data_IF_987102006995
#
_entry.id   IF_987102006995
#
_cell.length_a   1.000
_cell.length_b   1.000
_cell.length_c   1.000
_cell.angle_alpha   90.00
_cell.angle_beta   90.00
_cell.angle_gamma   90.00
#
_symmetry.space_group_name_H-M   'P 1'
#
loop_
_entity.id
_entity.type
_entity.pdbx_description
1 polymer ?
#
# COMPACT_ATOMS: atom_id res chain seq x y z
N UNK A 1 -53.89 -6.64 74.67
CA UNK A 1 -53.61 -6.38 75.59
C UNK A 1 -52.36 -5.63 75.19
N UNK A 2 -52.32 -4.09 75.85
CA UNK A 2 -50.44 -3.21 75.78
C UNK A 2 -50.65 -2.23 74.75
N UNK A 3 -50.81 -1.17 74.94
CA UNK A 3 -50.94 -0.24 73.73
C UNK A 3 -49.91 1.04 74.01
N UNK A 4 -49.20 1.63 73.16
CA UNK A 4 -48.64 3.17 72.95
C UNK A 4 -47.18 2.68 72.16
N UNK A 5 -46.53 3.30 71.49
CA UNK A 5 -47.00 4.91 70.99
C UNK A 5 -45.51 5.13 69.66
N UNK A 6 -46.53 6.01 68.57
CA UNK A 6 -45.98 6.96 67.28
C UNK A 6 -44.72 7.18 67.60
N UNK A 7 -43.58 6.87 66.87
CA UNK A 7 -42.88 8.26 66.83
C UNK A 7 -42.67 8.11 64.57
N UNK A 8 -43.20 9.30 64.31
CA UNK A 8 -42.74 9.32 62.83
C UNK A 8 -40.87 9.31 62.05
N UNK A 9 -40.89 8.55 61.09
CA UNK A 9 -39.22 8.91 60.52
C UNK A 9 -39.97 9.14 59.22
N UNK A 10 -39.10 10.35 58.54
CA UNK A 10 -39.48 10.81 57.02
C UNK A 10 -39.03 9.69 55.98
N UNK A 11 -39.27 9.61 54.67
CA UNK A 11 -38.99 9.12 53.46
C UNK A 11 -37.96 10.28 53.12
N UNK A 12 -36.76 9.58 52.25
CA UNK A 12 -36.42 10.36 51.59
C UNK A 12 -36.44 10.27 50.07
N UNK A 13 -36.54 11.77 49.71
CA UNK A 13 -36.86 12.27 48.08
C UNK A 13 -36.03 11.62 47.09
N UNK A 14 -37.12 11.16 46.13
CA UNK A 14 -36.25 11.16 44.71
C UNK A 14 -35.82 12.27 44.54
N UNK A 15 -34.42 12.30 43.32
CA UNK A 15 -33.79 13.33 42.89
C UNK A 15 -34.73 13.80 41.66
N UNK A 16 -34.49 15.03 41.38
CA UNK A 16 -34.81 15.68 40.27
C UNK A 16 -34.73 15.58 38.72
N UNK A 17 -34.88 14.85 38.42
CA UNK A 17 -34.54 14.82 36.43
C UNK A 17 -34.36 16.42 35.87
N UNK A 18 -33.14 16.14 35.86
CA UNK A 18 -32.75 17.95 34.92
C UNK A 18 -31.57 17.37 34.23
N UNK A 19 -31.09 16.99 33.62
CA UNK A 19 -30.22 16.76 32.38
C UNK A 19 -30.07 18.20 31.50
N UNK A 20 -29.64 19.34 31.97
CA UNK A 20 -29.54 20.51 30.92
C UNK A 20 -28.75 19.57 29.68
N UNK A 21 -28.71 20.02 28.68
CA UNK A 21 -28.18 19.84 26.98
C UNK A 21 -27.16 21.10 27.56
N UNK A 22 -25.78 20.52 28.36
CA UNK A 22 -24.78 21.20 27.81
C UNK A 22 -24.67 21.55 26.16
N UNK A 23 -24.75 23.03 26.27
CA UNK A 23 -24.10 23.27 24.63
C UNK A 23 -22.80 23.22 24.29
N UNK A 24 -22.03 22.44 23.30
CA UNK A 24 -20.35 22.21 23.27
C UNK A 24 -20.02 24.32 22.31
N UNK A 25 -18.98 24.54 23.69
CA UNK A 25 -18.57 25.44 23.04
C UNK A 25 -17.77 25.53 21.63
N UNK A 26 -18.12 26.70 20.67
CA UNK A 26 -17.75 26.36 19.36
C UNK A 26 -15.78 27.16 19.58
N UNK A 27 -15.78 27.69 20.57
CA UNK A 27 -14.20 28.16 20.41
C UNK A 27 -13.23 27.31 20.73
N UNK A 28 -13.88 25.62 21.33
CA UNK A 28 -12.43 24.70 21.02
C UNK A 28 -12.25 24.25 19.35
N UNK A 29 -12.65 25.30 18.66
CA UNK A 29 -11.62 24.22 17.29
C UNK A 29 -10.48 24.62 17.90
N UNK A 30 -9.51 23.26 17.97
CA UNK A 30 -8.27 23.34 17.95
C UNK A 30 -7.35 23.70 16.78
N UNK A 31 -7.32 24.77 16.17
CA UNK A 31 -6.44 25.53 14.96
C UNK A 31 -5.12 24.46 14.40
N UNK A 32 -5.63 23.35 13.82
CA UNK A 32 -4.34 22.53 12.88
C UNK A 32 -3.65 23.16 13.19
N UNK A 33 -2.45 23.18 13.52
CA UNK A 33 -1.12 23.96 13.44
C UNK A 33 -0.27 23.02 12.48
N UNK A 34 -0.83 22.16 12.01
CA UNK A 34 0.13 21.11 10.92
C UNK A 34 -0.67 21.46 9.46
N UNK A 35 0.33 20.96 8.34
CA UNK A 35 0.20 20.94 7.24
C UNK A 35 -1.41 19.72 6.94
N UNK A 36 -1.85 19.86 6.13
CA UNK A 36 -2.96 18.96 5.99
C UNK A 36 -2.76 17.42 4.85
N UNK A 37 -2.55 16.46 5.76
CA UNK A 37 -2.14 14.76 4.99
C UNK A 37 -3.47 14.09 4.99
N UNK A 38 -3.53 13.89 3.94
CA UNK A 38 -5.04 12.97 3.36
C UNK A 38 -4.53 11.78 2.69
N UNK A 39 -4.74 10.58 3.65
CA UNK A 39 -4.77 9.34 2.91
C UNK A 39 -6.06 9.08 2.01
N UNK A 40 -5.60 8.78 0.79
CA UNK A 40 -7.10 8.28 0.36
C UNK A 40 -6.81 6.72 0.12
N UNK A 41 -7.72 6.26 0.44
CA UNK A 41 -7.79 4.68 1.00
C UNK A 41 -8.20 4.27 -0.64
N UNK A 42 -9.91 4.50 -0.97
CA UNK A 42 -10.19 3.93 -1.90
C UNK A 42 -11.42 4.68 -2.32
N UNK A 43 -11.59 4.03 -3.90
CA UNK A 43 -12.95 4.29 -4.87
C UNK A 43 -13.77 2.93 -5.03
N UNK A 44 -14.72 2.88 -4.91
CA UNK A 44 -15.86 1.94 -5.32
C UNK A 44 -17.13 2.57 -6.16
N UNK A 45 -17.11 1.40 -6.66
CA UNK A 45 -18.53 1.16 -7.87
C UNK A 45 -18.03 2.82 -8.78
N UNK A 46 -17.02 2.94 -9.48
CA UNK A 46 -16.46 3.54 -10.27
C UNK A 46 -17.31 3.17 -11.74
N UNK A 47 -18.39 3.81 -12.81
CA UNK A 47 -18.59 3.64 -13.81
C UNK A 47 -16.97 3.59 -14.86
N UNK A 48 -17.32 2.25 -15.74
CA UNK A 48 -16.77 2.02 -17.10
C UNK A 48 -16.82 3.44 -17.70
N UNK A 49 -15.59 3.75 -18.73
CA UNK A 49 -15.72 4.44 -19.49
C UNK A 49 -15.77 4.42 -21.14
N UNK A 50 -14.34 2.74 -21.06
CA UNK A 50 -14.27 2.10 -22.17
C UNK A 50 -15.63 1.22 -22.16
N UNK A 51 -15.23 0.48 -23.90
CA UNK A 51 -16.18 -0.36 -23.85
C UNK A 51 -16.19 -1.53 -23.92
N UNK A 52 -15.09 -2.08 -23.55
CA UNK A 52 -14.34 -3.89 -23.29
C UNK A 52 -13.51 -3.73 -22.36
N UNK A 53 -13.46 -2.80 -21.25
CA UNK A 53 -12.22 -2.66 -19.66
C UNK A 53 -13.17 -1.57 -18.73
N UNK A 54 -12.56 -2.10 -17.67
CA UNK A 54 -12.63 -0.98 -16.91
C UNK A 54 -12.07 -0.18 -16.80
N UNK A 55 -12.50 1.25 -15.72
CA UNK A 55 -11.47 2.22 -16.22
C UNK A 55 -9.86 2.06 -16.12
N UNK A 56 -9.22 2.62 -15.88
CA UNK A 56 -7.88 3.40 -16.02
C UNK A 56 -7.64 4.19 -15.02
N UNK A 57 -8.27 4.53 -13.48
CA UNK A 57 -8.06 5.65 -13.00
C UNK A 57 -7.49 6.21 -11.59
N UNK A 58 -7.22 7.41 -12.29
CA UNK A 58 -6.40 8.04 -11.51
C UNK A 58 -7.24 9.66 -10.75
N UNK A 59 -6.34 10.26 -9.61
CA UNK A 59 -6.95 11.51 -9.07
C UNK A 59 -5.85 12.09 -9.15
N UNK A 60 -6.94 13.38 -9.72
CA UNK A 60 -6.20 15.07 -8.93
C UNK A 60 -6.85 15.49 -8.24
N UNK A 61 -5.97 15.99 -6.80
CA UNK A 61 -6.47 16.62 -5.67
C UNK A 61 -6.17 17.95 -5.99
N UNK A 62 -7.35 18.94 -5.38
CA UNK A 62 -6.88 20.39 -5.00
C UNK A 62 -7.14 20.94 -4.05
N UNK A 63 -6.13 21.63 -3.03
CA UNK A 63 -6.72 22.26 -1.89
C UNK A 63 -7.66 24.11 -2.26
N UNK A 64 -8.37 24.25 -1.68
CA UNK A 64 -8.77 25.73 -2.44
C UNK A 64 -9.59 26.30 -0.95
N UNK A 65 -8.68 27.85 -1.21
CA UNK A 65 -9.43 28.37 -0.08
C UNK A 65 -9.77 30.01 -0.72
N UNK A 66 -11.53 29.92 -0.47
CA UNK A 66 -11.41 31.43 -1.11
C UNK A 66 -11.42 31.65 -2.70
N UNK A 67 -11.74 30.93 -3.18
CA UNK A 67 -11.79 30.57 -4.83
C UNK A 67 -10.16 30.39 -5.16
N UNK A 68 -8.80 30.44 -4.35
CA UNK A 68 -7.48 30.37 -4.67
C UNK A 68 -7.16 28.97 -4.71
N UNK A 69 -6.62 28.15 -5.23
CA UNK A 69 -6.14 27.06 -5.47
C UNK A 69 -4.71 27.12 -4.72
N UNK A 70 -4.35 26.31 -3.25
CA UNK A 70 -3.62 26.14 -2.21
C UNK A 70 -2.25 25.76 -2.39
N UNK A 71 -2.55 24.20 -2.70
CA UNK A 71 -2.10 23.15 -3.33
C UNK A 71 -2.75 21.96 -3.85
N UNK A 72 -1.97 21.45 -4.37
CA UNK A 72 -2.51 20.04 -5.30
C UNK A 72 -1.80 18.53 -4.96
N UNK A 73 -2.33 17.69 -5.32
CA UNK A 73 -1.35 16.32 -5.51
C UNK A 73 -2.19 15.48 -6.35
N UNK A 74 -1.53 14.37 -6.55
CA UNK A 74 -2.19 13.02 -8.11
C UNK A 74 -2.03 11.99 -7.07
N UNK A 75 -3.06 10.95 -6.95
CA UNK A 75 -2.97 9.63 -6.56
C UNK A 75 -2.45 9.06 -8.31
N UNK A 76 -1.61 7.91 -8.30
CA UNK A 76 -1.19 8.05 -9.77
C UNK A 76 -2.84 6.63 -10.23
N UNK A 77 -1.86 5.98 -11.87
CA UNK A 77 -3.41 5.31 -12.30
C UNK A 77 -3.51 4.01 -11.81
N UNK A 78 -4.50 3.40 -11.44
CA UNK A 78 -4.89 2.05 -11.06
C UNK A 78 -5.47 1.79 -12.14
N UNK A 79 -4.85 0.90 -13.12
CA UNK A 79 -5.20 -0.19 -14.17
C UNK A 79 -6.44 -0.90 -14.24
N UNK A 80 -7.50 -0.99 -14.80
CA UNK A 80 -8.99 -1.74 -14.71
C UNK A 80 -9.66 -2.09 -14.01
N UNK A 81 -9.94 -1.62 -12.91
CA UNK A 81 -10.41 -1.19 -11.72
C UNK A 81 -11.66 -0.03 -11.66
N UNK A 82 -12.97 -0.80 -11.57
CA UNK A 82 -14.12 0.34 -11.32
C UNK A 82 -13.92 0.01 -9.02
N UNK A 83 -12.87 -0.49 -8.51
CA UNK A 83 -12.94 -0.38 -6.90
C UNK A 83 -11.69 -0.17 -6.38
N UNK A 84 -10.95 0.51 -7.11
CA UNK A 84 -9.42 1.29 -6.94
C UNK A 84 -8.79 1.33 -5.88
N UNK A 85 -7.74 1.13 -5.24
CA UNK A 85 -7.07 0.73 -4.03
C UNK A 85 -5.48 1.74 -4.23
N UNK A 86 -5.55 2.99 -3.28
CA UNK A 86 -4.56 3.52 -3.38
C UNK A 86 -3.92 3.40 -1.98
N UNK A 87 -4.44 3.85 -0.97
CA UNK A 87 -4.41 3.28 0.53
C UNK A 87 -2.49 4.10 0.46
N UNK A 88 -2.86 5.59 0.03
CA UNK A 88 -1.25 6.21 0.33
C UNK A 88 -1.74 8.11 0.34
N UNK A 89 -0.82 8.28 1.37
CA UNK A 89 -0.87 9.44 1.82
C UNK A 89 -0.57 11.19 0.52
N UNK A 90 -1.01 11.83 0.58
CA UNK A 90 -0.33 13.53 0.12
C UNK A 90 -0.71 14.54 1.39
N UNK A 91 0.50 14.94 1.05
CA UNK A 91 0.30 16.39 2.04
C UNK A 91 0.21 17.28 0.53
N UNK A 92 -0.49 18.53 1.95
CA UNK A 92 -0.84 19.71 0.86
C UNK A 92 -0.55 20.87 1.49
N UNK A 93 0.52 21.15 1.09
CA UNK A 93 0.93 22.30 1.49
C UNK A 93 2.09 22.14 2.80
N UNK A 94 2.43 23.25 3.12
CA UNK A 94 3.63 23.09 3.79
C UNK A 94 3.39 24.15 5.28
N UNK A 95 2.34 24.87 5.31
CA UNK A 95 1.74 24.92 6.28
C UNK A 95 0.38 24.87 6.83
N UNK A 96 0.17 25.26 8.07
CA UNK A 96 -1.51 25.01 9.03
C UNK A 96 -2.41 25.39 7.74
N UNK A 97 -3.68 24.29 7.16
CA UNK A 97 -4.79 24.68 6.69
C UNK A 97 -5.75 24.93 7.15
N UNK A 98 -6.81 26.20 6.68
CA UNK A 98 -7.97 26.15 7.39
C UNK A 98 -8.53 25.23 7.30
N UNK A 99 -9.43 25.47 8.48
CA UNK A 99 -10.80 24.37 8.66
C UNK A 99 -11.91 24.75 7.49
N UNK A 100 -11.84 26.09 6.94
CA UNK A 100 -12.88 26.35 6.39
C UNK A 100 -12.47 25.95 4.29
N UNK A 101 -11.06 25.73 4.45
CA UNK A 101 -10.60 24.89 2.87
C UNK A 101 -11.20 24.05 2.26
N UNK A 102 -11.64 23.74 0.86
CA UNK A 102 -11.91 22.91 0.62
C UNK A 102 -10.74 21.86 -0.24
N UNK A 103 -11.20 20.31 -0.15
CA UNK A 103 -10.77 19.37 -0.56
C UNK A 103 -11.20 19.02 -2.04
N UNK A 104 -10.97 19.08 -3.30
CA UNK A 104 -11.68 18.69 -4.09
C UNK A 104 -10.73 17.57 -4.87
N UNK A 105 -11.33 16.65 -4.83
CA UNK A 105 -11.18 15.49 -5.43
C UNK A 105 -11.53 15.32 -7.04
N UNK A 106 -10.90 15.00 -8.09
CA UNK A 106 -11.14 14.60 -9.24
C UNK A 106 -10.68 13.86 -10.36
N UNK A 107 -11.84 12.85 -10.56
CA UNK A 107 -11.37 11.33 -10.58
C UNK A 107 -11.79 11.26 -12.49
N UNK A 108 -10.47 10.90 -12.88
CA UNK A 108 -9.88 10.40 -14.45
C UNK A 108 -9.98 9.17 -15.19
N UNK A 109 -10.67 8.53 -15.84
CA UNK A 109 -9.89 7.51 -16.83
C UNK A 109 -8.61 8.16 -17.36
N UNK A 110 -7.81 7.16 -17.59
CA UNK A 110 -6.36 7.09 -18.30
C UNK A 110 -6.18 6.90 -19.63
N UNK A 111 -6.42 7.49 -20.51
CA UNK A 111 -6.56 7.22 -21.76
C UNK A 111 -4.95 6.95 -22.45
N UNK A 112 -4.50 5.90 -23.17
CA UNK A 112 -3.30 5.45 -23.50
C UNK A 112 -3.18 6.41 -25.24
N UNK A 113 -4.22 6.68 -25.45
CA UNK A 113 -4.01 7.22 -26.63
C UNK A 113 -5.40 8.62 -26.63
N UNK A 114 -5.27 9.97 -26.67
CA UNK A 114 -6.25 10.95 -26.43
C UNK A 114 -6.03 11.91 -25.44
N UNK A 115 -7.28 12.02 -25.50
CA UNK A 115 -7.54 13.08 -23.56
C UNK A 115 -8.16 12.16 -22.97
N UNK A 116 -7.54 11.73 -21.63
CA UNK A 116 -8.26 11.27 -19.98
C UNK A 116 -9.27 11.63 -20.20
N UNK A 117 -10.86 10.53 -20.05
CA UNK A 117 -11.83 10.76 -19.82
C UNK A 117 -12.37 11.63 -18.12
N UNK A 118 -13.10 12.44 -18.23
CA UNK A 118 -14.01 13.04 -16.63
C UNK A 118 -14.73 12.30 -16.18
N UNK A 119 -14.21 11.66 -14.96
CA UNK A 119 -15.35 10.31 -14.13
C UNK A 119 -16.14 11.52 -13.49
N UNK A 120 -15.72 12.16 -12.49
CA UNK A 120 -16.54 13.10 -11.61
C UNK A 120 -15.61 13.40 -10.66
N UNK A 121 -16.77 14.28 -9.82
CA UNK A 121 -15.75 15.31 -8.46
C UNK A 121 -16.56 14.67 -6.96
N UNK A 122 -15.51 14.56 -6.12
CA UNK A 122 -15.70 14.33 -4.65
C UNK A 122 -15.27 16.22 -4.17
N UNK A 123 -16.12 16.05 -3.04
CA UNK A 123 -15.22 17.72 -2.24
C UNK A 123 -15.95 17.40 -0.61
N UNK A 124 -15.00 18.02 -0.23
CA UNK A 124 -15.29 18.52 1.46
C UNK A 124 -14.74 19.47 1.73
N UNK A 125 -14.81 20.04 3.15
CA UNK A 125 -14.64 20.62 4.03
C UNK A 125 -13.18 19.97 4.71
N UNK A 126 -12.04 20.53 4.98
CA UNK A 126 -11.21 20.40 5.69
C UNK A 126 -11.39 20.18 7.06
N UNK A 127 -12.24 20.76 8.01
CA UNK A 127 -12.81 20.35 9.17
C UNK A 127 -13.66 19.45 9.08
N UNK A 128 -14.15 18.40 7.91
CA UNK A 128 -14.58 17.42 8.05
C UNK A 128 -13.91 16.10 7.94
N UNK A 129 -12.65 16.28 7.83
CA UNK A 129 -11.67 15.21 7.30
C UNK A 129 -10.94 15.09 9.03
N UNK A 130 -11.14 13.45 9.15
CA UNK A 130 -10.66 12.85 11.20
C UNK A 130 -9.63 11.81 10.02
N UNK A 131 -9.42 11.13 11.62
CA UNK A 131 -8.39 9.85 11.39
C UNK A 131 -10.06 8.93 10.81
N UNK A 132 -11.22 8.74 11.11
CA UNK A 132 -12.10 8.15 10.74
C UNK A 132 -12.58 8.51 9.29
N UNK A 133 -12.43 6.69 9.09
CA UNK A 133 -12.78 7.17 7.50
C UNK A 133 -14.15 7.83 7.09
N UNK A 134 -13.94 8.98 5.64
CA UNK A 134 -15.06 9.85 5.80
C UNK A 134 -15.62 8.49 4.20
N UNK A 135 -16.63 8.97 3.89
CA UNK A 135 -16.97 7.90 2.93
C UNK A 135 -17.33 9.25 2.15
N UNK A 136 -17.15 9.82 0.77
CA UNK A 136 -17.78 10.85 0.34
C UNK A 136 -18.30 10.36 -1.14
N UNK A 137 -19.16 10.43 -1.26
CA UNK A 137 -20.08 10.53 -3.08
C UNK A 137 -19.62 11.16 -3.77
N UNK A 138 -19.32 10.33 -4.93
CA UNK A 138 -18.57 10.78 -6.16
C UNK A 138 -19.78 11.42 -7.20
N UNK A 139 -19.32 12.95 -7.53
CA UNK A 139 -20.88 12.90 -8.27
C UNK A 139 -20.09 13.08 -9.59
N UNK A 140 -20.57 12.12 -10.23
CA UNK A 140 -19.95 11.54 -11.78
C UNK A 140 -20.95 12.35 -13.06
N UNK A 141 -20.08 12.57 -13.93
CA UNK A 141 -19.99 13.35 -15.03
C UNK A 141 -20.77 13.03 -16.08
N UNK A 142 -21.34 11.84 -16.05
CA UNK A 142 -22.10 11.08 -17.43
C UNK A 142 -23.14 10.24 -16.32
N UNK A 143 -24.67 10.29 -17.21
CA UNK A 143 -25.46 9.64 -16.20
C UNK A 143 -24.93 7.95 -16.26
N UNK A 144 -25.12 7.68 -14.30
CA UNK A 144 -24.84 6.13 -14.74
C UNK A 144 -25.72 5.69 -13.31
N UNK A 145 -25.61 4.14 -13.41
CA UNK A 145 -26.84 3.39 -12.34
C UNK A 145 -25.94 3.55 -11.24
N UNK A 146 -24.61 3.47 -10.83
CA UNK A 146 -23.64 3.34 -10.62
C UNK A 146 -23.67 4.66 -8.95
N UNK A 147 -23.99 4.11 -8.03
CA UNK A 147 -23.59 5.14 -6.80
C UNK A 147 -22.13 5.17 -6.36
N UNK A 148 -20.95 6.07 -7.18
CA UNK A 148 -19.64 5.66 -6.75
C UNK A 148 -19.40 6.75 -5.65
N UNK A 149 -18.51 6.39 -4.90
CA UNK A 149 -17.74 6.51 -3.68
C UNK A 149 -16.29 6.25 -3.68
N UNK A 150 -15.56 7.17 -2.46
CA UNK A 150 -14.74 7.28 -2.16
C UNK A 150 -14.03 7.46 -0.86
N UNK A 151 -12.99 6.88 -0.15
CA UNK A 151 -13.09 6.44 1.52
C UNK A 151 -11.50 7.48 1.67
N UNK A 152 -11.42 8.49 2.33
CA UNK A 152 -10.52 9.40 3.01
C UNK A 152 -10.49 9.50 4.42
N UNK A 153 -8.67 9.31 4.81
CA UNK A 153 -9.25 10.25 6.09
C UNK A 153 -7.73 11.00 6.36
N UNK A 154 -7.81 11.62 7.00
CA UNK A 154 -6.66 12.82 7.48
C UNK A 154 -5.72 12.15 9.13
N UNK A 155 -4.37 11.60 7.98
CA UNK A 155 -3.12 11.03 8.81
C UNK A 155 -2.80 12.40 10.03
N UNK A 156 -2.77 11.90 10.91
CA UNK A 156 -1.69 13.33 11.98
C UNK A 156 -0.29 13.23 10.98
N UNK A 157 0.42 14.73 11.18
CA UNK A 157 1.36 14.65 10.75
C UNK A 157 2.47 13.95 12.13
N UNK A 158 2.09 14.86 13.34
CA UNK A 158 3.01 14.20 14.57
C UNK A 158 2.87 12.90 14.56
N UNK A 159 4.28 12.32 14.19
CA UNK A 159 3.57 10.95 14.18
C UNK A 159 4.85 10.13 12.88
N UNK A 160 4.53 10.54 11.65
CA UNK A 160 5.39 10.61 10.49
C UNK A 160 6.97 10.79 10.93
N UNK A 161 7.82 9.31 11.14
CA UNK A 161 8.76 9.30 11.12
C UNK A 161 10.04 10.46 10.81
N UNK A 162 11.01 10.81 11.20
CA UNK A 162 12.06 11.42 10.28
C UNK A 162 12.84 10.66 9.43
N UNK A 163 12.68 9.28 9.44
CA UNK A 163 13.33 8.22 8.85
C UNK A 163 12.80 6.99 9.35
N UNK A 164 12.65 6.15 7.96
CA UNK A 164 12.42 4.83 8.33
C UNK A 164 13.55 3.95 7.89
N UNK A 165 13.25 2.93 7.79
CA UNK A 165 14.77 1.89 7.61
C UNK A 165 13.89 1.32 6.68
N UNK A 166 14.48 1.12 5.33
CA UNK A 166 13.72 0.15 4.03
C UNK A 166 15.08 -1.05 3.92
N UNK A 167 14.56 -2.72 4.24
CA UNK A 167 14.85 -3.49 3.44
C UNK A 167 14.48 -3.82 2.03
N UNK A 168 15.47 -3.84 1.22
CA UNK A 168 15.17 -4.55 0.24
C UNK A 168 15.67 -5.58 -0.68
N UNK A 169 14.68 -6.77 -0.35
CA UNK A 169 15.51 -7.91 -1.12
C UNK A 169 15.13 -8.58 -2.27
N UNK A 170 16.24 -8.89 -3.11
CA UNK A 170 15.66 -9.12 -4.80
C UNK A 170 15.67 -10.43 -4.59
N UNK A 171 14.76 -11.37 -5.72
CA UNK A 171 14.23 -12.43 -6.03
C UNK A 171 15.61 -13.36 -6.16
N UNK A 172 15.63 -14.60 -5.75
CA UNK A 172 16.53 -15.66 -6.20
C UNK A 172 16.41 -16.06 -7.88
N UNK A 173 17.32 -17.16 -8.13
CA UNK A 173 17.33 -17.18 -9.85
C UNK A 173 15.92 -17.71 -9.32
N UNK A 174 15.13 -17.37 -10.94
CA UNK A 174 14.10 -17.97 -11.46
C UNK A 174 14.34 -18.89 -12.94
N UNK A 175 13.84 -19.89 -12.96
CA UNK A 175 13.65 -20.70 -14.11
C UNK A 175 13.82 -19.64 -15.56
N UNK A 176 13.07 -18.17 -15.76
CA UNK A 176 13.51 -17.81 -16.86
C UNK A 176 14.91 -17.05 -16.92
N UNK A 177 15.43 -16.58 -15.86
CA UNK A 177 16.77 -16.01 -15.45
C UNK A 177 17.64 -17.12 -16.48
N UNK A 178 17.52 -18.65 -16.09
CA UNK A 178 18.50 -19.61 -16.37
C UNK A 178 18.14 -19.76 -17.82
N UNK A 179 16.86 -19.52 -18.50
CA UNK A 179 16.94 -19.56 -19.70
C UNK A 179 17.18 -18.73 -21.09
N UNK A 180 16.92 -17.17 -20.42
CA UNK A 180 18.18 -16.29 -20.91
C UNK A 180 19.24 -16.88 -20.71
N UNK A 181 20.12 -17.00 -19.89
CA UNK A 181 21.64 -16.95 -20.09
C UNK A 181 21.66 -18.33 -21.07
N UNK A 182 20.90 -18.90 -21.22
CA UNK A 182 21.34 -20.29 -21.51
C UNK A 182 20.44 -20.10 -23.64
N UNK A 183 19.44 -18.76 -23.56
CA UNK A 183 19.43 -18.49 -24.59
C UNK A 183 17.88 -19.78 -25.31
N UNK A 184 17.50 -20.40 -24.29
CA UNK A 184 16.30 -21.41 -24.48
C UNK A 184 14.64 -20.59 -24.78
N UNK A 185 14.91 -20.18 -26.18
CA UNK A 185 13.78 -19.22 -26.66
C UNK A 185 12.84 -19.97 -26.27
N UNK A 186 12.61 -20.90 -26.64
CA UNK A 186 11.50 -21.91 -26.28
C UNK A 186 10.37 -22.18 -24.93
N UNK A 187 11.58 -22.15 -23.86
CA UNK A 187 10.95 -21.94 -22.46
C UNK A 187 10.70 -20.86 -22.51
N UNK A 188 11.52 -19.47 -23.06
CA UNK A 188 11.44 -18.07 -22.69
C UNK A 188 9.79 -17.85 -23.20
N UNK A 189 9.45 -18.63 -24.49
CA UNK A 189 7.84 -17.99 -25.09
C UNK A 189 7.01 -18.57 -24.80
N UNK A 190 7.22 -19.65 -24.02
CA UNK A 190 5.94 -20.33 -23.26
C UNK A 190 5.28 -20.14 -22.15
N UNK A 191 5.72 -19.17 -21.42
CA UNK A 191 4.78 -18.63 -19.65
C UNK A 191 5.51 -18.01 -19.22
N UNK A 192 4.37 -17.21 -18.45
CA UNK A 192 4.70 -16.34 -17.92
C UNK A 192 5.18 -16.08 -16.26
N UNK A 193 5.68 -15.33 -15.77
CA UNK A 193 5.44 -15.17 -14.23
C UNK A 193 6.22 -16.38 -13.87
N UNK A 194 7.45 -16.69 -14.29
CA UNK A 194 7.85 -18.12 -14.21
C UNK A 194 9.00 -18.10 -12.03
N UNK A 195 8.36 -19.46 -11.64
CA UNK A 195 8.68 -19.59 -10.08
C UNK A 195 10.31 -19.77 -10.05
N UNK A 196 10.96 -19.72 -8.80
CA UNK A 196 12.66 -19.86 -8.30
C UNK A 196 12.78 -21.47 -9.15
N UNK A 197 13.91 -21.61 -9.37
CA UNK A 197 14.91 -23.08 -9.88
C UNK A 197 15.33 -23.61 -8.80
N UNK A 198 16.23 -24.47 -8.38
CA UNK A 198 16.78 -24.82 -7.06
C UNK A 198 17.73 -23.97 -6.71
N UNK A 199 18.20 -23.54 -7.70
CA UNK A 199 19.56 -22.23 -6.99
C UNK A 199 19.04 -21.30 -7.12
N UNK A 200 18.13 -20.48 -7.54
CA UNK A 200 17.36 -20.04 -6.60
C UNK A 200 16.54 -19.96 -5.21
N UNK A 201 16.34 -21.19 -5.08
CA UNK A 201 15.43 -22.30 -3.70
C UNK A 201 16.90 -21.70 -2.90
N UNK A 202 18.05 -22.61 -2.80
CA UNK A 202 19.30 -22.34 -2.61
C UNK A 202 19.62 -20.63 -2.25
N UNK A 203 19.46 -20.00 -2.53
CA UNK A 203 19.70 -19.06 -2.43
C UNK A 203 18.70 -17.99 -1.61
N UNK A 204 17.59 -18.24 -1.53
CA UNK A 204 16.74 -18.02 -0.43
C UNK A 204 16.74 -18.58 0.84
N UNK A 205 16.99 -19.77 0.54
CA UNK A 205 17.54 -20.65 2.29
C UNK A 205 18.43 -20.05 2.59
N UNK A 206 19.63 -19.93 1.82
CA UNK A 206 21.01 -18.83 2.32
C UNK A 206 20.44 -17.61 2.88
N UNK A 207 19.55 -16.72 2.62
CA UNK A 207 19.08 -15.69 2.80
C UNK A 207 18.23 -16.25 4.52
N UNK A 208 17.29 -17.02 5.03
CA UNK A 208 16.90 -17.22 6.21
C UNK A 208 17.73 -18.06 7.16
N UNK A 209 19.52 -18.86 6.79
CA UNK A 209 20.17 -19.12 7.16
C UNK A 209 20.63 -18.07 7.97
N UNK A 210 21.05 -16.71 6.85
CA UNK A 210 21.78 -15.55 7.77
C UNK A 210 20.86 -14.56 8.96
N UNK A 211 19.41 -15.20 8.60
CA UNK A 211 18.24 -14.20 9.73
C UNK A 211 18.14 -15.12 10.97
N UNK A 212 18.24 -15.98 10.69
CA UNK A 212 18.75 -17.28 11.93
C UNK A 212 20.00 -17.22 12.35
N UNK A 213 21.00 -17.00 11.94
CA UNK A 213 22.18 -16.80 12.30
C UNK A 213 22.32 -15.88 13.59
N UNK A 214 21.30 -14.54 13.28
CA UNK A 214 21.32 -13.61 14.19
C UNK A 214 21.99 -12.46 13.64
N UNK A 215 22.49 -11.22 14.56
CA UNK A 215 23.26 -10.24 14.38
C UNK A 215 22.21 -8.98 14.18
N UNK A 216 22.82 -7.74 14.23
CA UNK A 216 21.90 -6.36 14.36
C UNK A 216 20.96 -6.35 13.21
N UNK A 217 21.59 -6.71 11.98
CA UNK A 217 20.58 -6.41 10.76
C UNK A 217 19.54 -7.41 10.30
N UNK A 218 19.52 -8.47 10.96
CA UNK A 218 18.55 -9.62 11.37
C UNK A 218 17.87 -9.25 12.63
N UNK A 219 18.16 -8.33 13.43
CA UNK A 219 17.63 -8.30 14.84
C UNK A 219 16.58 -7.11 14.44
N UNK A 220 17.10 -6.25 14.10
CA UNK A 220 16.15 -5.05 13.18
C UNK A 220 15.27 -5.61 11.95
N UNK A 221 15.71 -5.95 11.25
CA UNK A 221 14.63 -7.05 10.24
C UNK A 221 13.83 -7.65 10.85
N UNK A 222 13.53 -8.68 11.93
CA UNK A 222 12.81 -9.14 13.03
C UNK A 222 11.83 -8.34 13.44
N UNK A 223 12.40 -7.24 13.80
CA UNK A 223 11.43 -5.49 13.74
C UNK A 223 10.51 -5.44 12.93
N UNK A 224 10.40 -5.89 11.89
CA UNK A 224 9.99 -5.29 10.93
C UNK A 224 8.10 -5.73 10.78
N UNK A 225 7.37 -4.63 11.15
CA UNK A 225 6.11 -4.26 11.29
C UNK A 225 5.20 -4.75 10.18
N UNK A 226 6.04 -4.45 8.73
CA UNK A 226 5.61 -4.43 7.59
C UNK A 226 6.05 -5.14 6.33
N UNK A 227 5.33 -6.05 5.57
CA UNK A 227 6.35 -7.01 4.82
C UNK A 227 5.37 -6.75 3.55
N UNK A 228 6.28 -6.01 2.34
CA UNK A 228 5.52 -5.99 1.48
C UNK A 228 6.23 -7.06 -0.14
N UNK A 229 5.39 -7.75 -0.66
CA UNK A 229 5.73 -8.49 -1.67
C UNK A 229 5.48 -8.37 -2.67
N UNK A 230 6.22 -8.19 -4.24
CA UNK A 230 5.75 -8.24 -5.36
C UNK A 230 4.66 -9.76 -5.37
N UNK A 231 3.86 -9.31 -6.37
CA UNK A 231 3.16 -10.55 -6.54
C UNK A 231 3.54 -11.98 -7.49
N UNK A 232 4.40 -11.38 -8.14
CA UNK A 232 5.72 -12.31 -9.00
C UNK A 232 5.83 -13.61 -8.27
N UNK A 233 5.33 -14.81 -9.11
CA UNK A 233 5.69 -16.07 -8.12
C UNK A 233 7.50 -15.92 -7.59
N UNK A 234 7.90 -15.84 -8.52
CA UNK A 234 9.31 -15.54 -8.05
C UNK A 234 10.28 -15.04 -6.95
N UNK A 235 9.11 -14.07 -6.53
CA UNK A 235 9.76 -13.00 -5.35
C UNK A 235 8.91 -13.09 -4.06
N UNK A 236 7.68 -13.55 -4.34
CA UNK A 236 6.85 -14.20 -3.10
C UNK A 236 7.96 -15.62 -2.46
N UNK A 237 7.96 -16.83 -3.79
CA UNK A 237 8.95 -17.98 -2.99
C UNK A 237 9.62 -17.55 -2.24
N UNK A 238 10.75 -16.24 -3.27
CA UNK A 238 11.89 -15.69 -2.30
C UNK A 238 11.23 -15.46 -0.85
N UNK A 239 10.34 -14.18 -0.46
CA UNK A 239 10.23 -13.97 0.25
C UNK A 239 9.69 -14.74 1.58
N UNK A 240 8.95 -15.60 0.95
CA UNK A 240 8.60 -16.83 2.65
C UNK A 240 9.28 -17.81 2.48
N UNK A 241 10.11 -18.16 1.55
CA UNK A 241 11.24 -18.56 1.96
C UNK A 241 12.49 -18.02 2.91
N UNK A 242 13.33 -17.09 2.19
CA UNK A 242 14.25 -16.30 3.07
C UNK A 242 13.42 -15.50 4.21
N UNK A 243 12.49 -15.04 4.46
CA UNK A 243 11.65 -14.92 5.58
C UNK A 243 11.05 -15.59 6.80
N UNK A 244 11.01 -16.92 6.62
CA UNK A 244 10.51 -17.85 7.21
C UNK A 244 10.58 -17.31 8.92
N UNK A 245 11.96 -17.16 9.33
CA UNK A 245 12.03 -16.44 10.93
C UNK A 245 11.39 -15.38 11.50
N UNK A 246 11.12 -14.61 10.15
CA UNK A 246 10.37 -13.04 10.41
C UNK A 246 8.83 -13.77 10.56
N UNK A 247 8.54 -14.52 9.26
CA UNK A 247 7.10 -14.82 9.16
C UNK A 247 6.38 -15.78 10.25
N UNK A 248 7.72 -16.39 10.61
CA UNK A 248 6.59 -17.32 11.84
C UNK A 248 7.21 -17.22 12.83
N UNK A 249 6.87 -16.63 13.24
CA UNK A 249 7.91 -16.01 14.89
C UNK A 249 7.56 -17.22 16.04
N UNK A 250 8.28 -17.96 16.90
CA UNK A 250 8.33 -18.70 17.79
C UNK A 250 7.14 -18.26 18.91
N UNK A 251 6.16 -16.96 18.67
CA UNK A 251 5.34 -16.27 19.67
C UNK A 251 4.06 -17.15 18.76
N UNK A 252 3.91 -17.74 17.74
CA UNK A 252 2.90 -18.12 17.07
C UNK A 252 1.39 -16.56 16.64
N UNK A 253 2.36 -15.39 16.27
CA UNK A 253 1.44 -14.20 15.61
C UNK A 253 2.13 -14.32 14.57
N UNK A 254 1.85 -15.31 13.06
CA UNK A 254 2.85 -14.76 11.76
C UNK A 254 2.03 -13.84 11.22
N UNK A 255 3.35 -12.87 11.09
CA UNK A 255 3.34 -11.96 10.31
C UNK A 255 2.70 -11.66 8.85
N UNK A 256 1.84 -11.36 8.40
CA UNK A 256 1.30 -11.85 6.78
C UNK A 256 2.36 -10.81 5.91
N UNK A 257 1.95 -11.38 5.04
CA UNK A 257 3.03 -10.72 4.33
C UNK A 257 1.81 -10.07 2.86
N UNK A 258 2.09 -8.28 2.80
CA UNK A 258 1.21 -7.65 1.65
C UNK A 258 1.45 -7.93 0.52
N UNK A 259 0.99 -8.14 -0.57
CA UNK A 259 1.29 -8.18 -1.53
C UNK A 259 1.42 -7.24 -2.33
N UNK A 260 1.61 -5.98 -3.29
CA UNK A 260 1.98 -5.04 -3.51
C UNK A 260 2.26 -5.09 -5.09
N UNK A 261 1.54 -4.57 -6.18
CA UNK A 261 1.90 -4.41 -7.89
C UNK A 261 2.83 -3.57 -7.93
N UNK A 262 2.88 -2.73 -7.40
CA UNK A 262 4.07 -1.83 -7.50
C UNK A 262 5.38 -1.79 -7.25
N UNK A 263 5.57 -3.03 -6.70
CA UNK A 263 6.94 -3.64 -6.77
C UNK A 263 7.36 -4.68 -7.73
N UNK A 264 6.49 -4.95 -8.54
CA UNK A 264 6.15 -5.68 -9.43
C UNK A 264 8.19 -5.55 -10.57
N UNK A 265 8.60 -5.99 -11.36
CA UNK A 265 9.51 -5.84 -12.39
C UNK A 265 8.93 -5.02 -13.55
N UNK A 266 10.08 -4.23 -14.50
CA UNK A 266 9.88 -2.67 -15.41
C UNK A 266 9.30 -4.10 -16.34
N UNK A 267 7.92 -3.06 -16.70
CA UNK A 267 7.63 -4.11 -18.08
C UNK A 267 8.74 -3.90 -19.28
N UNK A 268 9.45 -4.81 -19.77
CA UNK A 268 10.05 -4.07 -20.74
C UNK A 268 9.76 -4.64 -22.48
N UNK A 269 9.93 -3.83 -23.60
CA UNK A 269 9.51 -3.93 -24.75
C UNK A 269 9.72 -5.78 -24.91
N UNK A 270 8.67 -6.44 -25.29
CA UNK A 270 8.98 -8.03 -25.53
C UNK A 270 8.87 -8.84 -24.75
N UNK A 271 9.52 -8.07 -22.81
CA UNK A 271 9.30 -9.03 -22.03
C UNK A 271 8.36 -9.43 -21.33
N UNK A 272 7.78 -11.01 -21.49
CA UNK A 272 6.53 -11.05 -20.82
C UNK A 272 6.72 -11.32 -19.37
N UNK A 273 7.48 -11.97 -18.84
CA UNK A 273 7.87 -12.36 -17.38
C UNK A 273 7.32 -11.43 -16.42
N UNK A 274 7.64 -10.37 -16.66
CA UNK A 274 6.82 -9.08 -15.92
C UNK A 274 5.77 -9.26 -15.70
N UNK A 275 4.92 -10.10 -16.23
CA UNK A 275 3.32 -10.02 -16.23
C UNK A 275 3.07 -11.00 -15.13
N UNK A 276 2.20 -11.04 -14.93
CA UNK A 276 1.37 -11.94 -13.83
C UNK A 276 0.38 -12.74 -14.03
N UNK A 277 0.21 -13.86 -13.44
CA UNK A 277 -0.41 -14.88 -14.42
C UNK A 277 -2.01 -15.18 -13.35
N UNK A 278 -2.15 -14.52 -12.26
CA UNK A 278 -3.13 -14.62 -11.61
C UNK A 278 -3.48 -13.55 -10.93
N UNK A 279 -4.85 -13.43 -10.41
CA UNK A 279 -4.85 -12.50 -9.57
C UNK A 279 -5.91 -13.10 -8.48
N UNK A 280 -6.15 -12.37 -7.69
CA UNK A 280 -7.20 -12.77 -5.74
C UNK A 280 -6.41 -14.66 -5.61
N UNK A 281 -7.30 -15.12 -5.18
CA UNK A 281 -7.47 -16.17 -4.50
C UNK A 281 -6.48 -17.20 -5.87
N UNK A 282 -6.32 -17.36 -7.09
CA UNK A 282 -5.82 -18.29 -7.80
C UNK A 282 -4.25 -18.14 -7.32
N UNK A 283 -3.85 -16.74 -7.46
CA UNK A 283 -2.29 -16.50 -7.15
C UNK A 283 -1.79 -17.21 -6.43
N UNK A 284 -2.34 -17.01 -4.89
CA UNK A 284 -2.39 -17.63 -3.61
C UNK A 284 -1.84 -19.45 -4.03
N UNK A 285 -3.16 -19.60 -4.83
CA UNK A 285 -2.94 -21.36 -5.31
C UNK A 285 -2.00 -21.12 -6.53
N UNK A 286 -1.66 -20.61 -6.87
CA UNK A 286 -0.90 -21.00 -8.00
C UNK A 286 0.59 -20.97 -7.23
N UNK A 287 1.16 -20.04 -6.36
CA UNK A 287 2.17 -19.76 -6.08
C UNK A 287 2.49 -21.05 -5.16
N UNK A 288 1.33 -21.25 -3.90
CA UNK A 288 1.12 -22.43 -3.23
C UNK A 288 1.69 -24.06 -4.16
N UNK A 289 0.98 -23.97 -5.78
CA UNK A 289 1.47 -25.42 -6.47
C UNK A 289 2.79 -25.02 -6.78
N UNK A 290 3.71 -23.99 -6.96
CA UNK A 290 5.20 -23.54 -7.16
C UNK A 290 6.02 -23.87 -6.34
N UNK A 291 5.52 -23.74 -4.85
CA UNK A 291 6.04 -24.24 -3.63
C UNK A 291 6.38 -25.71 -3.44
N UNK A 292 5.20 -26.31 -3.64
CA UNK A 292 4.98 -27.83 -3.31
C UNK A 292 6.01 -28.44 -4.86
N UNK A 293 6.35 -28.04 -5.56
CA UNK A 293 7.23 -28.14 -6.57
C UNK A 293 8.32 -28.44 -6.21
N UNK A 294 9.12 -26.79 -5.67
CA UNK A 294 10.04 -26.30 -5.22
C UNK A 294 10.48 -27.51 -4.48
N UNK A 295 9.87 -27.55 -3.65
CA UNK A 295 10.34 -28.49 -2.35
C UNK A 295 9.60 -30.24 -2.34
N UNK A 296 9.55 -30.44 -3.49
CA UNK A 296 9.06 -31.77 -3.72
C UNK A 296 9.78 -32.80 -2.96
N UNK A 297 11.07 -32.64 -2.52
CA UNK A 297 12.23 -33.55 -1.38
C UNK A 297 11.74 -32.88 -0.07
N UNK A 298 10.65 -32.00 0.08
CA UNK A 298 10.48 -32.24 1.44
C UNK A 298 8.84 -31.39 1.80
N UNK A 299 8.00 -31.80 1.44
CA UNK A 299 6.49 -31.78 1.65
C UNK A 299 6.45 -30.49 2.87
N UNK A 300 6.86 -31.14 3.61
CA UNK A 300 6.49 -30.08 5.70
C UNK A 300 7.32 -28.99 5.58
N UNK A 301 7.83 -29.04 4.64
CA UNK A 301 8.79 -27.17 4.51
C UNK A 301 7.87 -26.36 3.54
N UNK A 302 7.45 -27.20 2.26
CA UNK A 302 6.08 -26.79 1.77
C UNK A 302 4.75 -25.72 2.15
N UNK A 303 4.41 -27.05 2.80
CA UNK A 303 3.28 -26.72 3.73
C UNK A 303 3.17 -25.75 5.14
N UNK A 304 4.77 -25.68 5.62
CA UNK A 304 4.74 -24.71 6.81
C UNK A 304 4.97 -23.47 6.13
N UNK A 305 5.39 -23.31 4.81
CA UNK A 305 5.40 -21.97 4.02
C UNK A 305 4.09 -21.48 3.22
N UNK A 306 3.45 -22.55 2.94
CA UNK A 306 2.22 -22.00 1.86
C UNK A 306 0.59 -21.59 3.69
N UNK A 307 1.18 -21.68 4.93
CA UNK A 307 0.57 -21.63 6.36
C UNK A 307 0.89 -19.98 6.54
N UNK A 308 1.61 -19.31 5.72
CA UNK A 308 1.76 -17.70 6.26
C UNK A 308 0.69 -17.19 5.46
N UNK A 309 0.33 -16.16 6.48
CA UNK A 309 -1.05 -15.17 5.99
C UNK A 309 -0.67 -14.33 4.58
N UNK A 310 -1.60 -14.05 3.37
CA UNK A 310 -0.96 -13.45 2.46
C UNK A 310 -2.20 -12.05 2.25
N UNK A 311 -1.84 -10.73 2.56
CA UNK A 311 -2.90 -10.00 2.34
C UNK A 311 -2.52 -9.68 0.61
N UNK A 312 -3.98 -10.23 0.04
CA UNK A 312 -4.22 -9.74 -1.50
C UNK A 312 -5.21 -8.72 -1.55
N UNK A 313 -5.29 -8.25 -0.78
CA UNK A 313 -6.23 -6.73 -1.23
C UNK A 313 -5.77 -6.02 -2.64
N UNK A 314 -4.80 -5.71 -3.15
CA UNK A 314 -3.69 -4.53 -3.93
C UNK A 314 -4.16 -6.08 -5.35
N UNK A 315 -4.38 -7.44 -5.06
CA UNK A 315 -4.35 -8.28 -6.29
C UNK A 315 -5.64 -8.53 -6.72
N UNK A 316 -6.21 -8.08 -6.46
CA UNK A 316 -7.54 -8.69 -6.88
C UNK A 316 -8.09 -8.23 -8.09
N UNK A 317 -7.43 -7.67 -9.10
CA UNK A 317 -7.65 -7.38 -10.03
C UNK A 317 -6.68 -7.14 -10.95
N UNK A 318 -6.78 -7.14 -12.09
CA UNK A 318 -5.57 -7.43 -13.57
C UNK A 318 -4.20 -6.00 -12.43
N UNK A 319 -3.33 -6.83 -12.08
CA UNK A 319 -2.01 -5.94 -11.99
C UNK A 319 -0.85 -5.90 -12.61
N UNK A 320 -0.66 -6.38 -13.68
CA UNK A 320 0.27 -5.87 -14.64
C UNK A 320 -0.19 -5.23 -15.94
N UNK A 321 0.64 -4.83 -16.43
CA UNK A 321 -0.05 -4.02 -17.92
C UNK A 321 0.86 -4.85 -19.18
N UNK A 322 -0.60 -4.83 -20.11
CA UNK A 322 -0.17 -5.85 -21.37
C UNK A 322 1.13 -4.54 -21.78
N UNK A 323 1.42 -3.58 -21.76
CA UNK A 323 2.40 -2.99 -22.96
C UNK A 323 3.29 -2.72 -22.18
N UNK A 324 4.49 -2.20 -23.08
CA UNK A 324 5.75 -1.81 -22.25
C UNK A 324 5.90 -0.95 -20.79
N UNK A 325 6.45 -0.69 -20.02
CA UNK A 325 6.47 0.55 -18.86
C UNK A 325 7.38 1.75 -19.20
N UNK A 326 6.69 2.94 -19.14
CA UNK A 326 7.73 3.30 -18.66
C UNK A 326 8.47 3.93 -17.93
N UNK A 327 9.74 4.67 -17.89
CA UNK A 327 10.43 4.97 -16.31
C UNK A 327 9.54 5.73 -16.01
N UNK A 328 8.78 6.49 -16.06
CA UNK A 328 8.09 7.65 -15.37
C UNK A 328 7.04 6.37 -14.42
N UNK A 329 6.86 5.37 -15.04
CA UNK A 329 5.43 5.01 -14.98
C UNK A 329 6.32 4.30 -13.38
N UNK A 330 7.53 3.14 -13.60
CA UNK A 330 7.94 2.91 -12.46
C UNK A 330 8.59 4.11 -11.46
N UNK A 331 8.70 4.95 -11.47
CA UNK A 331 8.75 6.25 -10.67
C UNK A 331 7.89 6.72 -10.08
N UNK A 332 6.88 6.58 -10.62
CA UNK A 332 5.27 6.87 -9.69
C UNK A 332 4.63 5.52 -9.07
N UNK A 333 5.26 4.51 -9.16
CA UNK A 333 4.75 3.49 -8.61
C UNK A 333 5.29 3.13 -7.14
N UNK A 334 6.62 3.59 -7.39
CA UNK A 334 7.39 3.17 -6.57
C UNK A 334 7.58 4.37 -5.68
N UNK A 335 7.56 5.24 -5.95
CA UNK A 335 6.89 6.49 -5.02
C UNK A 335 5.49 6.16 -3.67
N UNK A 336 4.23 5.92 -4.86
CA UNK A 336 3.24 5.07 -4.80
C UNK A 336 3.71 4.13 -3.27
N UNK A 337 4.58 3.28 -3.69
CA UNK A 337 4.91 2.53 -2.27
C UNK A 337 5.24 2.86 -1.18
N UNK A 338 5.90 3.83 -1.40
CA UNK A 338 7.40 4.72 -0.35
C UNK A 338 5.89 5.64 0.41
N UNK A 339 4.44 5.87 -0.19
CA UNK A 339 3.92 6.52 0.62
C UNK A 339 2.99 6.07 0.90
N UNK A 340 2.64 4.55 0.55
CA UNK A 340 1.62 3.63 1.31
C UNK A 340 2.21 2.77 2.29
N UNK A 341 3.94 3.40 2.57
CA UNK A 341 4.28 2.43 3.73
C UNK A 341 4.78 3.13 4.66
N UNK A 342 4.74 4.58 4.42
CA UNK A 342 4.26 5.89 4.90
C UNK A 342 3.46 5.71 6.37
N UNK A 343 2.37 5.64 5.19
CA UNK A 343 0.97 5.34 5.94
C UNK A 343 0.62 3.77 7.11
N UNK A 344 1.11 2.90 6.30
CA UNK A 344 0.62 1.83 7.44
C UNK A 344 1.40 1.56 8.89
N UNK A 345 2.63 2.24 8.68
CA UNK A 345 3.95 1.87 9.52
C UNK A 345 4.15 2.45 10.96
N UNK A 346 4.23 2.22 12.17
CA UNK A 346 4.26 3.43 13.21
C UNK A 346 5.78 3.84 12.23
N UNK A 347 6.26 5.44 13.50
CA UNK A 347 7.59 5.71 13.11
C UNK A 347 8.78 5.52 13.31
N UNK A 348 8.51 4.27 14.38
CA UNK A 348 10.21 4.10 14.09
C UNK A 348 10.13 2.48 14.04
N UNK A 349 9.25 1.99 13.07
CA UNK A 349 9.60 0.55 12.64
C UNK A 349 10.75 0.63 11.89
N UNK A 350 11.26 -0.62 11.18
CA UNK A 350 11.67 -1.42 10.15
C UNK A 350 10.32 -1.69 9.24
N UNK A 351 10.78 -1.92 8.16
CA UNK A 351 9.58 -2.48 7.51
C UNK A 351 10.77 -2.83 6.12
N UNK A 352 10.28 -4.54 5.56
CA UNK A 352 11.12 -5.15 4.40
C UNK A 352 10.09 -5.28 3.28
N UNK A 353 10.74 -5.00 2.11
CA UNK A 353 10.36 -4.68 0.95
C UNK A 353 10.66 -5.69 -0.06
N UNK A 354 10.17 -6.65 -0.81
CA UNK A 354 10.73 -7.71 -1.87
C UNK A 354 10.26 -7.02 -3.13
N UNK A 355 11.50 -6.71 -3.69
CA UNK A 355 11.53 -6.09 -5.28
C UNK A 355 12.10 -7.17 -6.18
N UNK A 356 11.40 -7.23 -7.63
CA UNK A 356 11.96 -7.32 -8.82
C UNK A 356 13.42 -6.90 -9.15
N UNK A 357 14.11 -7.62 -9.90
CA UNK A 357 15.65 -7.23 -10.10
C UNK A 357 15.82 -5.51 -10.67
N UNK A 358 14.61 -5.01 -11.68
CA UNK A 358 15.28 -3.57 -11.85
C UNK A 358 14.93 -2.39 -10.92
N UNK A 359 14.19 -2.48 -9.76
CA UNK A 359 13.37 -1.65 -9.08
C UNK A 359 14.22 -1.17 -8.11
N UNK A 360 15.35 -2.79 -7.96
CA UNK A 360 16.23 -2.04 -6.78
C UNK A 360 17.57 -1.96 -7.02
N UNK A 361 18.24 -1.76 -8.37
CA UNK A 361 19.32 -1.78 -9.14
C UNK A 361 19.25 -0.14 -9.45
N UNK A 362 18.54 0.78 -9.50
CA UNK A 362 18.68 2.32 -10.12
C UNK A 362 18.30 3.02 -9.40
N UNK A 363 19.26 3.42 -8.19
CA UNK A 363 18.58 4.88 -7.29
C UNK A 363 17.91 5.66 -8.02
N UNK A 364 18.13 6.23 -9.43
CA UNK A 364 17.16 7.03 -9.96
C UNK A 364 15.58 6.95 -9.86
N UNK A 365 15.19 5.46 -9.68
CA UNK A 365 13.59 5.56 -9.40
C UNK A 365 13.10 5.43 -8.17
N UNK A 366 14.01 5.94 -7.33
CA UNK A 366 13.67 6.59 -5.86
C UNK A 366 13.70 7.71 -5.74
N UNK A 367 13.17 8.63 -4.94
CA UNK A 367 12.91 10.43 -4.73
C UNK A 367 14.20 10.88 -4.60
N UNK A 368 14.80 12.13 -4.37
CA UNK A 368 15.83 12.24 -4.46
C UNK A 368 16.55 12.43 -2.80
N UNK A 369 17.51 11.93 -2.56
CA UNK A 369 17.66 12.00 -0.65
C UNK A 369 16.99 10.98 -0.22
N UNK A 370 16.57 9.51 -0.48
CA UNK A 370 16.18 8.57 0.41
C UNK A 370 17.07 7.27 -0.06
N UNK A 371 18.31 7.56 -0.20
CA UNK A 371 19.19 6.32 -0.55
C UNK A 371 20.59 6.67 0.12
N UNK A 372 20.87 5.70 1.03
CA UNK A 372 22.47 5.24 1.35
C UNK A 372 22.36 3.76 1.11
N UNK A 373 23.05 3.11 0.56
CA UNK A 373 23.28 1.68 0.23
C UNK A 373 23.94 1.29 1.46
N UNK A 374 23.59 0.29 2.21
CA UNK A 374 24.57 -1.20 2.53
C UNK A 374 24.15 -2.17 2.06
N UNK A 375 25.27 -3.07 1.64
CA UNK A 375 24.92 -4.28 1.04
C UNK A 375 25.05 -5.71 2.28
N UNK A 376 23.93 -6.06 2.17
CA UNK A 376 23.87 -7.16 3.63
C UNK A 376 23.83 -8.40 2.49
N UNK A 377 23.99 -9.19 2.45
CA UNK A 377 24.67 -10.55 1.71
C UNK A 377 23.38 -10.79 0.56
N UNK A 378 23.13 -10.10 -0.32
CA UNK A 378 22.01 -9.65 -1.04
C UNK A 378 20.84 -9.09 -0.72
N UNK A 379 20.51 -8.50 0.13
CA UNK A 379 19.32 -7.54 0.63
C UNK A 379 20.61 -5.75 0.54
N UNK A 380 19.79 -4.37 0.35
CA UNK A 380 20.14 -3.66 0.44
C UNK A 380 19.41 -3.14 1.47
N UNK A 381 20.22 -2.16 2.69
CA UNK A 381 19.98 -0.96 3.32
C UNK A 381 19.28 -0.17 2.92
N UNK A 382 18.12 0.61 2.90
CA UNK A 382 17.92 2.06 2.70
C UNK A 382 17.31 2.71 3.58
N UNK A 383 17.52 4.05 3.60
CA UNK A 383 16.72 5.08 4.40
C UNK A 383 16.18 5.97 3.41
N UNK A 384 14.63 5.72 3.74
CA UNK A 384 13.32 6.75 3.18
C UNK A 384 13.50 7.96 4.32
N UNK A 385 14.42 8.78 3.98
CA UNK A 385 14.07 10.07 4.12
C UNK A 385 12.33 10.75 3.66
N UNK A 386 11.83 11.21 4.62
CA UNK A 386 10.62 12.37 3.98
C UNK A 386 11.02 13.51 2.76
N UNK A 387 10.16 13.14 1.82
CA UNK A 387 9.99 14.19 0.87
C UNK A 387 9.55 16.08 1.56
N UNK A 388 10.80 16.54 2.00
CA UNK A 388 10.32 17.95 2.24
C UNK A 388 9.53 18.46 0.90
N UNK A 389 8.50 19.35 1.02
CA UNK A 389 8.08 20.56 0.33
C UNK A 389 8.45 20.34 -1.70
N UNK A 390 9.56 20.19 -1.61
CA UNK A 390 10.23 20.69 -2.86
C UNK A 390 10.71 19.50 -3.99
N UNK A 391 9.90 18.76 -3.77
CA UNK A 391 9.45 17.36 -4.76
C UNK A 391 8.42 18.11 -5.74
N UNK A 392 9.01 19.19 -6.32
CA UNK A 392 8.03 19.24 -7.53
C UNK A 392 8.20 18.68 -8.30
N UNK A 393 6.90 18.05 -8.66
CA UNK A 393 6.78 16.80 -10.14
C UNK A 393 7.44 17.16 -11.46
N UNK A 394 7.88 17.01 -11.89
CA UNK A 394 8.36 17.30 -13.16
C UNK A 394 7.23 17.79 -13.95
N UNK A 395 7.13 18.97 -14.44
CA UNK A 395 6.04 19.56 -15.00
C UNK A 395 6.27 18.54 -16.42
N UNK A 396 5.02 18.50 -16.65
CA UNK A 396 4.03 17.62 -18.21
C UNK A 396 4.86 17.64 -19.39
#
# INVERSE_FOLDING_TARGET
>A
MGVCTSKTAKHPACPPSGSESQAVDPSQVTVDIEPLLVRLVSAHELPAFDLLSESDVYVKAMLEENGAELSKATWPVKWDSADPLWDSCRQFGDKPTSPGAKLILKFYDHDTTGSDDFIGTAETLVSALTAQPLKLPIIVSKKSSKRPYCILTREPLRGLPTRKIVYMVRHGESVWNKAQKEKDVASMLSNVDHPLNEAGRSQAEGLQSRLSSGGAAAEEMAGAELIMCSPLTRALQTCLIGLQPILVPADGIGRGVLLNPNLREKRNFGGKDSSGKWVGDKLQEGVHSALRMLYADSPSTAEALIGVPLDLKNVQDKWWLGSAESEHHVVDRITETMSQACALVQPTAPFVHFSCDGSVRNPRWFPPGTFQQEHIGGACRAFALFPRSDATFPKR
#
